data_IF_764277366466
#
_entry.id   IF_764277366466
#
_cell.length_a   1.000
_cell.length_b   1.000
_cell.length_c   1.000
_cell.angle_alpha   90.00
_cell.angle_beta   90.00
_cell.angle_gamma   90.00
#
_symmetry.space_group_name_H-M   'P 1'
#
loop_
_entity.id
_entity.type
_entity.pdbx_description
1 polymer ?
2 non-polymer ?
3 non-polymer ?
4 water ?
#
# COMPACT_ATOMS: atom_id res chain seq x y z
N UNK A 6 -18.99 -0.05 -0.75
CA UNK A 6 -17.71 0.09 -1.44
C UNK A 6 -16.61 0.66 -0.54
N UNK A 7 -16.89 0.86 0.75
CA UNK A 7 -15.93 1.47 1.67
C UNK A 7 -15.92 0.74 2.99
N UNK A 8 -14.76 0.77 3.67
CA UNK A 8 -14.66 0.28 5.04
C UNK A 8 -14.43 1.46 5.97
N UNK A 9 -15.19 1.49 7.07
CA UNK A 9 -15.05 2.51 8.08
C UNK A 9 -13.80 2.26 8.92
N UNK A 10 -12.87 3.23 8.93
CA UNK A 10 -11.61 3.16 9.65
C UNK A 10 -11.81 3.47 11.13
N UNK A 11 -10.83 3.07 11.96
CA UNK A 11 -10.96 3.26 13.40
C UNK A 11 -10.93 4.72 13.83
N UNK A 12 -10.73 5.67 12.91
CA UNK A 12 -10.83 7.10 13.22
C UNK A 12 -12.07 7.72 12.61
N UNK A 13 -12.97 6.92 12.04
CA UNK A 13 -14.23 7.41 11.54
C UNK A 13 -14.26 7.80 10.07
N UNK A 14 -13.10 7.87 9.41
CA UNK A 14 -13.09 8.11 7.96
C UNK A 14 -13.39 6.81 7.21
N UNK A 15 -13.66 6.94 5.90
CA UNK A 15 -14.02 5.82 5.05
C UNK A 15 -12.98 5.61 3.95
N UNK A 16 -12.53 4.35 3.81
CA UNK A 16 -11.55 3.93 2.81
C UNK A 16 -12.23 3.04 1.77
N UNK A 17 -12.27 3.43 0.49
CA UNK A 17 -12.76 2.50 -0.52
C UNK A 17 -11.94 1.21 -0.48
N UNK A 18 -12.61 0.07 -0.70
CA UNK A 18 -11.98 -1.24 -0.50
C UNK A 18 -11.16 -1.70 -1.70
N UNK A 19 -11.29 -1.06 -2.86
CA UNK A 19 -10.42 -1.31 -4.00
C UNK A 19 -9.57 -0.07 -4.25
N UNK A 20 -8.26 -0.25 -4.32
CA UNK A 20 -7.35 0.86 -4.50
C UNK A 20 -6.47 0.68 -5.71
N UNK A 21 -6.10 1.79 -6.33
CA UNK A 21 -5.30 1.76 -7.53
C UNK A 21 -3.83 1.93 -7.16
N UNK A 22 -2.99 0.97 -7.55
CA UNK A 22 -1.55 1.09 -7.31
C UNK A 22 -0.90 1.93 -8.40
N UNK A 23 -0.03 2.86 -8.00
CA UNK A 23 0.62 3.70 -8.99
C UNK A 23 2.11 3.42 -9.14
N UNK A 24 2.71 2.60 -8.27
CA UNK A 24 4.13 2.35 -8.41
C UNK A 24 4.41 1.51 -9.66
N UNK A 25 5.49 1.85 -10.36
CA UNK A 25 5.93 1.08 -11.51
C UNK A 25 7.45 1.01 -11.46
N UNK A 26 8.04 0.00 -12.09
CA UNK A 26 9.50 -0.04 -12.24
C UNK A 26 10.02 1.28 -12.78
N UNK A 27 11.30 1.56 -12.47
CA UNK A 27 11.89 2.85 -12.83
C UNK A 27 11.91 3.08 -14.35
N UNK A 28 12.06 2.02 -15.14
CA UNK A 28 12.13 2.20 -16.59
C UNK A 28 10.87 2.86 -17.14
N UNK A 29 9.73 2.65 -16.49
CA UNK A 29 8.49 3.27 -16.99
C UNK A 29 8.61 4.78 -16.84
N UNK A 30 8.42 5.56 -17.91
CA UNK A 30 8.54 7.02 -17.79
C UNK A 30 7.42 7.61 -16.93
N UNK A 31 7.71 8.79 -16.38
CA UNK A 31 6.81 9.43 -15.40
C UNK A 31 5.44 9.72 -16.00
N UNK A 32 5.40 10.08 -17.28
CA UNK A 32 4.13 10.50 -17.88
C UNK A 32 3.08 9.41 -17.84
N UNK A 33 3.48 8.13 -17.73
CA UNK A 33 2.51 7.04 -17.75
C UNK A 33 1.70 6.98 -16.48
N UNK A 34 2.26 7.41 -15.35
CA UNK A 34 1.48 7.45 -14.10
C UNK A 34 0.33 8.43 -14.21
N UNK A 35 0.53 9.55 -14.93
CA UNK A 35 -0.57 10.49 -15.10
C UNK A 35 -1.72 9.88 -15.91
N UNK A 36 -1.40 9.27 -17.05
CA UNK A 36 -2.47 8.74 -17.89
C UNK A 36 -3.11 7.50 -17.26
N UNK A 37 -2.32 6.63 -16.64
CA UNK A 37 -2.91 5.47 -15.96
C UNK A 37 -3.87 5.90 -14.85
N UNK A 38 -3.45 6.82 -13.97
CA UNK A 38 -4.33 7.25 -12.89
C UNK A 38 -5.63 7.89 -13.43
N UNK A 39 -5.54 8.58 -14.57
CA UNK A 39 -6.76 9.15 -15.13
C UNK A 39 -7.69 8.06 -15.62
N UNK A 40 -7.15 7.06 -16.32
CA UNK A 40 -7.97 5.92 -16.71
C UNK A 40 -8.57 5.25 -15.50
N UNK A 41 -7.75 4.97 -14.47
CA UNK A 41 -8.26 4.34 -13.25
C UNK A 41 -9.47 5.09 -12.72
N UNK A 42 -9.37 6.42 -12.64
CA UNK A 42 -10.49 7.21 -12.11
C UNK A 42 -11.71 7.09 -13.02
N UNK A 43 -11.50 7.21 -14.33
CA UNK A 43 -12.57 7.04 -15.29
C UNK A 43 -13.21 5.67 -15.15
N UNK A 44 -12.40 4.63 -14.87
CA UNK A 44 -12.91 3.28 -14.75
C UNK A 44 -13.64 3.04 -13.45
N UNK A 45 -13.44 3.87 -12.43
CA UNK A 45 -14.21 3.74 -11.21
C UNK A 45 -13.41 3.67 -9.93
N UNK A 46 -12.08 3.67 -10.03
CA UNK A 46 -11.23 3.73 -8.85
C UNK A 46 -11.40 5.07 -8.15
N UNK A 47 -11.62 5.01 -6.84
CA UNK A 47 -11.66 6.19 -5.99
C UNK A 47 -10.54 6.23 -4.97
N UNK A 48 -9.91 5.10 -4.70
CA UNK A 48 -8.82 4.95 -3.74
C UNK A 48 -7.53 4.88 -4.54
N UNK A 49 -6.60 5.80 -4.29
CA UNK A 49 -5.37 5.89 -5.08
C UNK A 49 -4.16 5.86 -4.16
N UNK A 50 -3.22 4.96 -4.44
CA UNK A 50 -2.09 4.70 -3.57
C UNK A 50 -0.79 5.17 -4.22
N UNK A 51 -0.08 6.07 -3.56
CA UNK A 51 1.22 6.48 -4.03
C UNK A 51 2.14 6.65 -2.83
N UNK A 52 3.21 7.41 -3.01
CA UNK A 52 4.23 7.60 -1.97
C UNK A 52 5.34 8.52 -2.47
N UNK A 53 6.02 9.23 -1.56
CA UNK A 53 7.20 9.98 -1.98
C UNK A 53 8.17 9.07 -2.75
N UNK A 54 8.37 7.84 -2.27
CA UNK A 54 9.34 6.95 -2.89
C UNK A 54 9.10 6.80 -4.39
N UNK A 55 7.83 6.79 -4.82
CA UNK A 55 7.50 6.41 -6.18
C UNK A 55 7.87 7.48 -7.20
N UNK A 56 8.17 8.72 -6.78
CA UNK A 56 8.61 9.77 -7.69
C UNK A 56 7.59 10.01 -8.80
N UNK A 57 6.30 9.92 -8.45
CA UNK A 57 5.21 10.21 -9.39
C UNK A 57 4.14 11.14 -8.80
N UNK A 58 4.37 11.71 -7.62
CA UNK A 58 3.26 12.41 -6.99
C UNK A 58 2.84 13.65 -7.79
N UNK A 59 3.76 14.27 -8.54
CA UNK A 59 3.33 15.38 -9.40
C UNK A 59 2.38 14.89 -10.48
N UNK A 60 2.67 13.73 -11.05
CA UNK A 60 1.81 13.18 -12.09
C UNK A 60 0.49 12.67 -11.51
N UNK A 61 0.54 11.97 -10.37
CA UNK A 61 -0.68 11.42 -9.78
C UNK A 61 -1.61 12.52 -9.29
N UNK A 62 -1.05 13.62 -8.78
CA UNK A 62 -1.88 14.73 -8.37
C UNK A 62 -2.51 15.45 -9.54
N UNK A 63 -1.75 15.63 -10.62
CA UNK A 63 -2.30 16.23 -11.82
C UNK A 63 -3.48 15.40 -12.34
N UNK A 64 -3.31 14.06 -12.40
CA UNK A 64 -4.40 13.19 -12.81
C UNK A 64 -5.64 13.36 -11.94
N UNK A 65 -5.44 13.29 -10.61
CA UNK A 65 -6.53 13.53 -9.66
C UNK A 65 -7.16 14.89 -9.91
N UNK A 66 -6.34 15.94 -10.00
CA UNK A 66 -6.91 17.28 -10.13
C UNK A 66 -7.60 17.44 -11.48
N UNK A 67 -7.13 16.72 -12.50
CA UNK A 67 -7.75 16.80 -13.82
C UNK A 67 -9.17 16.26 -13.78
N UNK A 68 -9.40 15.14 -13.10
CA UNK A 68 -10.75 14.60 -13.05
C UNK A 68 -11.66 15.41 -12.12
N UNK A 69 -11.10 16.19 -11.19
CA UNK A 69 -11.91 17.19 -10.51
C UNK A 69 -12.22 18.34 -11.45
N UNK A 70 -11.21 18.82 -12.18
CA UNK A 70 -11.43 19.93 -13.10
C UNK A 70 -12.53 19.63 -14.12
N UNK A 71 -12.57 18.40 -14.62
CA UNK A 71 -13.51 18.07 -15.68
C UNK A 71 -14.85 17.55 -15.16
N UNK A 72 -15.08 17.67 -13.84
CA UNK A 72 -16.36 17.30 -13.27
C UNK A 72 -16.58 15.82 -13.05
N UNK A 73 -15.55 14.99 -13.24
CA UNK A 73 -15.73 13.55 -13.03
C UNK A 73 -15.99 13.24 -11.56
N UNK A 74 -15.21 13.85 -10.68
CA UNK A 74 -15.20 13.51 -9.26
C UNK A 74 -15.03 14.79 -8.47
N UNK A 75 -15.41 14.75 -7.20
CA UNK A 75 -15.05 15.79 -6.26
C UNK A 75 -13.89 15.31 -5.40
N UNK A 76 -13.12 16.27 -4.87
CA UNK A 76 -12.02 15.90 -3.99
C UNK A 76 -12.45 14.87 -2.97
N UNK A 77 -13.62 15.07 -2.36
CA UNK A 77 -14.07 14.21 -1.26
C UNK A 77 -14.41 12.80 -1.72
N UNK A 78 -14.62 12.58 -3.02
CA UNK A 78 -14.82 11.23 -3.55
C UNK A 78 -13.52 10.45 -3.69
N UNK A 79 -12.37 11.11 -3.61
CA UNK A 79 -11.06 10.50 -3.86
C UNK A 79 -10.41 10.23 -2.51
N UNK A 80 -9.85 9.03 -2.34
CA UNK A 80 -9.06 8.65 -1.16
C UNK A 80 -7.61 8.51 -1.63
N UNK A 81 -6.79 9.50 -1.34
CA UNK A 81 -5.41 9.50 -1.81
C UNK A 81 -4.47 9.25 -0.64
N UNK A 82 -3.64 8.24 -0.77
CA UNK A 82 -2.64 7.85 0.21
C UNK A 82 -1.27 8.29 -0.26
N UNK A 83 -0.50 8.88 0.64
CA UNK A 83 0.94 9.06 0.45
C UNK A 83 1.66 8.32 1.56
N UNK A 84 2.99 8.31 1.49
CA UNK A 84 3.80 7.59 2.47
C UNK A 84 5.08 8.38 2.75
N UNK A 85 5.45 8.41 4.02
CA UNK A 85 6.71 8.99 4.46
C UNK A 85 7.84 8.00 4.26
N UNK A 86 8.89 8.41 3.55
CA UNK A 86 9.95 7.46 3.25
C UNK A 86 10.97 7.41 4.38
N UNK A 87 11.85 6.41 4.32
CA UNK A 87 12.77 6.11 5.41
C UNK A 87 13.77 7.24 5.69
N UNK A 88 14.00 8.13 4.72
CA UNK A 88 14.94 9.20 4.98
C UNK A 88 14.33 10.37 5.76
N UNK A 89 13.06 10.27 6.18
CA UNK A 89 12.44 11.35 6.95
C UNK A 89 11.73 10.83 8.18
N UNK A 90 12.25 9.76 8.80
CA UNK A 90 11.66 9.26 10.03
C UNK A 90 11.91 10.18 11.20
N UNK A 91 13.02 10.93 11.18
CA UNK A 91 13.36 11.81 12.29
C UNK A 91 12.19 12.77 12.55
N UNK A 92 11.77 12.94 13.79
CA UNK A 92 10.54 13.71 14.04
C UNK A 92 10.50 15.05 13.35
N UNK A 93 11.59 15.81 13.42
CA UNK A 93 11.60 17.15 12.82
C UNK A 93 11.42 17.11 11.30
N UNK A 94 11.69 15.98 10.64
CA UNK A 94 11.58 15.91 9.19
C UNK A 94 10.25 15.36 8.69
N UNK A 95 9.36 14.87 9.58
CA UNK A 95 8.14 14.22 9.12
C UNK A 95 7.20 15.22 8.44
N UNK A 96 6.93 16.36 9.08
CA UNK A 96 5.99 17.26 8.45
C UNK A 96 6.55 17.85 7.15
N UNK A 97 7.82 18.27 7.12
CA UNK A 97 8.41 18.73 5.85
C UNK A 97 8.22 17.74 4.70
N UNK A 98 8.38 16.45 4.98
CA UNK A 98 8.17 15.44 3.96
C UNK A 98 6.72 15.42 3.51
N UNK A 99 5.78 15.49 4.45
CA UNK A 99 4.36 15.54 4.08
C UNK A 99 4.04 16.78 3.26
N UNK A 100 4.62 17.93 3.63
CA UNK A 100 4.35 19.17 2.91
C UNK A 100 5.01 19.18 1.54
N UNK A 101 6.15 18.50 1.41
CA UNK A 101 6.76 18.37 0.08
C UNK A 101 5.89 17.50 -0.83
N UNK A 102 5.36 16.38 -0.33
CA UNK A 102 4.42 15.60 -1.12
C UNK A 102 3.22 16.44 -1.55
N UNK A 103 2.66 17.24 -0.64
CA UNK A 103 1.49 18.06 -0.96
C UNK A 103 1.80 19.13 -1.99
N UNK A 104 2.97 19.77 -1.90
CA UNK A 104 3.32 20.74 -2.93
C UNK A 104 3.54 20.05 -4.28
N UNK A 105 4.13 18.84 -4.26
CA UNK A 105 4.22 18.04 -5.48
C UNK A 105 2.82 17.72 -6.01
N UNK A 106 1.91 17.29 -5.13
CA UNK A 106 0.58 16.94 -5.59
C UNK A 106 -0.24 18.17 -5.90
N UNK A 107 0.11 19.32 -5.31
CA UNK A 107 -0.73 20.51 -5.40
C UNK A 107 -2.10 20.19 -4.82
N UNK A 108 -2.11 19.40 -3.75
CA UNK A 108 -3.28 19.09 -2.95
C UNK A 108 -3.10 19.69 -1.57
N UNK A 109 -4.22 19.94 -0.89
CA UNK A 109 -4.18 20.54 0.43
C UNK A 109 -4.02 19.52 1.54
N UNK A 110 -4.41 18.27 1.30
CA UNK A 110 -4.26 17.22 2.27
C UNK A 110 -4.21 15.87 1.55
N UNK A 111 -3.59 14.90 2.20
CA UNK A 111 -3.71 13.50 1.81
C UNK A 111 -4.78 12.89 2.70
N UNK A 112 -5.51 11.92 2.14
CA UNK A 112 -6.47 11.21 2.99
C UNK A 112 -5.78 10.27 3.96
N UNK A 113 -4.57 9.83 3.64
CA UNK A 113 -3.88 8.83 4.45
C UNK A 113 -2.39 9.00 4.26
N UNK A 114 -1.66 9.06 5.36
CA UNK A 114 -0.22 9.14 5.34
C UNK A 114 0.34 7.97 6.13
N UNK A 115 1.22 7.17 5.52
CA UNK A 115 1.76 5.98 6.15
C UNK A 115 3.25 6.11 6.43
N UNK A 116 3.69 5.58 7.56
CA UNK A 116 5.10 5.19 7.65
C UNK A 116 5.32 4.03 6.68
N UNK A 117 6.15 4.25 5.67
CA UNK A 117 6.26 3.35 4.52
C UNK A 117 6.90 2.02 4.88
N UNK A 118 7.95 2.07 5.71
CA UNK A 118 8.79 0.93 6.05
C UNK A 118 9.49 1.27 7.35
N UNK A 119 9.58 0.36 8.31
CA UNK A 119 10.02 0.74 9.66
C UNK A 119 11.52 0.87 9.88
N UNK A 120 12.37 0.68 8.87
CA UNK A 120 13.82 0.87 9.00
C UNK A 120 14.22 2.25 8.46
N UNK A 121 14.90 3.05 9.27
CA UNK A 121 15.29 4.41 8.92
C UNK A 121 16.61 4.42 8.17
N UNK A 122 16.79 5.43 7.31
CA UNK A 122 18.07 5.68 6.64
C UNK A 122 18.46 7.14 6.82
N UNK A 123 19.71 7.43 6.52
CA UNK A 123 20.27 8.75 6.76
C UNK A 123 19.43 9.81 6.06
N UNK A 124 19.18 10.96 6.69
CA UNK A 124 18.43 12.03 6.02
C UNK A 124 19.18 12.52 4.79
N UNK A 125 18.43 13.03 3.83
CA UNK A 125 19.02 13.52 2.59
C UNK A 125 18.18 13.17 1.39
N UNK A 126 18.39 13.90 0.30
CA UNK A 126 17.60 13.69 -0.90
C UNK A 126 17.73 12.27 -1.46
N UNK A 127 18.80 11.53 -1.11
CA UNK A 127 18.93 10.16 -1.60
C UNK A 127 17.99 9.25 -0.81
N UNK A 128 17.07 8.58 -1.51
CA UNK A 128 16.10 7.71 -0.84
C UNK A 128 16.76 6.42 -0.38
N UNK A 129 17.82 5.99 -1.07
CA UNK A 129 18.59 4.81 -0.70
C UNK A 129 20.06 5.17 -0.58
N UNK A 130 20.48 5.85 0.49
CA UNK A 130 21.88 6.25 0.59
C UNK A 130 22.76 5.06 0.91
N UNK A 131 23.98 5.07 0.37
CA UNK A 131 24.89 3.94 0.49
C UNK A 131 26.31 4.46 0.67
N UNK A 132 27.13 3.67 1.37
CA UNK A 132 28.55 3.97 1.52
C UNK A 132 29.31 3.44 0.29
N UNK A 133 30.64 3.39 0.36
CA UNK A 133 31.45 3.04 -0.80
C UNK A 133 31.46 1.53 -1.05
N UNK A 134 31.33 0.72 0.00
CA UNK A 134 31.12 -0.72 -0.11
C UNK A 134 29.70 -1.07 -0.56
N UNK A 135 28.90 -0.06 -0.91
CA UNK A 135 27.54 -0.29 -1.35
C UNK A 135 26.56 -0.61 -0.24
N UNK A 136 26.94 -0.42 1.02
CA UNK A 136 26.02 -0.75 2.09
C UNK A 136 25.17 0.46 2.45
N UNK A 137 23.95 0.18 2.89
CA UNK A 137 22.99 1.23 3.17
C UNK A 137 23.43 2.01 4.40
N UNK A 138 23.28 3.32 4.34
CA UNK A 138 23.58 4.19 5.47
C UNK A 138 22.34 4.30 6.34
N UNK A 139 22.19 3.35 7.27
CA UNK A 139 21.01 3.33 8.12
C UNK A 139 21.05 4.46 9.14
N UNK A 140 19.89 4.77 9.70
CA UNK A 140 19.73 5.80 10.69
C UNK A 140 19.12 5.17 11.95
N UNK A 141 19.15 5.93 13.03
CA UNK A 141 18.71 5.49 14.35
C UNK A 141 17.61 6.43 14.81
N UNK A 142 16.36 5.97 14.69
CA UNK A 142 15.21 6.79 15.03
C UNK A 142 14.23 5.97 15.85
N UNK A 143 13.68 6.59 16.89
CA UNK A 143 12.61 6.01 17.67
C UNK A 143 11.30 6.08 16.89
N UNK A 144 10.84 4.93 16.38
CA UNK A 144 9.61 4.89 15.57
C UNK A 144 8.40 5.43 16.33
N UNK A 145 8.37 5.29 17.65
CA UNK A 145 7.33 5.98 18.42
C UNK A 145 7.47 7.49 18.28
N UNK A 146 8.70 7.99 18.26
CA UNK A 146 8.87 9.42 18.04
C UNK A 146 8.42 9.80 16.64
N UNK A 147 8.74 8.97 15.64
CA UNK A 147 8.21 9.22 14.30
C UNK A 147 6.69 9.31 14.33
N UNK A 148 6.04 8.39 15.04
CA UNK A 148 4.58 8.33 15.02
C UNK A 148 3.97 9.57 15.65
N UNK A 149 4.55 10.04 16.75
CA UNK A 149 4.09 11.28 17.37
C UNK A 149 4.10 12.43 16.35
N UNK A 150 5.14 12.47 15.51
CA UNK A 150 5.19 13.52 14.49
C UNK A 150 4.15 13.28 13.39
N UNK A 151 3.92 12.01 13.01
CA UNK A 151 2.83 11.72 12.08
C UNK A 151 1.50 12.13 12.68
N UNK A 152 1.32 11.93 13.99
CA UNK A 152 0.07 12.31 14.63
C UNK A 152 -0.20 13.81 14.50
N UNK A 153 0.81 14.63 14.78
CA UNK A 153 0.66 16.07 14.61
C UNK A 153 0.26 16.45 13.17
N UNK A 154 0.66 15.65 12.17
CA UNK A 154 0.18 15.93 10.81
C UNK A 154 -1.33 15.76 10.73
N UNK A 155 -1.89 14.81 11.48
CA UNK A 155 -3.34 14.66 11.57
C UNK A 155 -3.95 15.84 12.35
N UNK A 156 -3.34 16.20 13.49
CA UNK A 156 -3.77 17.40 14.20
C UNK A 156 -3.81 18.62 13.28
N UNK A 157 -2.80 18.79 12.44
CA UNK A 157 -2.74 19.98 11.61
C UNK A 157 -3.65 19.89 10.38
N UNK A 158 -4.35 18.78 10.17
CA UNK A 158 -5.29 18.67 9.06
C UNK A 158 -4.66 18.36 7.72
N UNK A 159 -3.36 18.02 7.69
CA UNK A 159 -2.64 17.74 6.46
C UNK A 159 -2.85 16.31 6.01
N UNK A 160 -3.16 15.43 6.96
CA UNK A 160 -3.43 14.03 6.66
C UNK A 160 -4.75 13.70 7.34
N UNK A 161 -5.75 13.29 6.57
CA UNK A 161 -7.02 12.97 7.21
C UNK A 161 -6.87 11.78 8.16
N UNK A 162 -6.16 10.74 7.72
CA UNK A 162 -5.94 9.55 8.53
C UNK A 162 -4.45 9.22 8.45
N UNK A 163 -3.97 8.39 9.39
CA UNK A 163 -2.57 8.01 9.43
C UNK A 163 -2.45 6.51 9.73
N UNK A 164 -1.39 5.90 9.24
CA UNK A 164 -1.23 4.47 9.37
C UNK A 164 0.19 4.04 9.13
N UNK A 165 0.38 2.73 8.97
CA UNK A 165 1.72 2.16 8.85
C UNK A 165 1.75 1.18 7.66
N UNK A 166 2.96 0.79 7.29
CA UNK A 166 3.16 -0.18 6.20
C UNK A 166 4.37 -1.03 6.53
N UNK A 167 4.30 -2.32 6.19
CA UNK A 167 5.40 -3.26 6.43
C UNK A 167 5.78 -3.33 7.91
N UNK A 168 4.80 -3.24 8.80
CA UNK A 168 5.02 -3.40 10.24
C UNK A 168 4.64 -4.82 10.65
N UNK A 169 5.46 -5.46 11.50
CA UNK A 169 5.04 -6.75 12.04
C UNK A 169 4.21 -6.54 13.31
N UNK A 170 3.84 -7.65 13.95
CA UNK A 170 2.98 -7.54 15.12
C UNK A 170 3.64 -6.78 16.26
N UNK A 171 4.90 -7.13 16.57
CA UNK A 171 5.57 -6.43 17.67
C UNK A 171 5.70 -4.95 17.38
N UNK A 172 5.85 -4.57 16.12
CA UNK A 172 5.97 -3.16 15.79
C UNK A 172 4.63 -2.45 15.91
N UNK A 173 3.54 -3.16 15.61
CA UNK A 173 2.22 -2.59 15.83
C UNK A 173 1.93 -2.44 17.32
N UNK A 174 2.31 -3.44 18.13
CA UNK A 174 2.08 -3.31 19.58
C UNK A 174 2.91 -2.17 20.17
N UNK A 175 4.08 -1.89 19.58
CA UNK A 175 4.89 -0.77 20.05
C UNK A 175 4.16 0.57 19.86
N UNK A 176 3.60 0.80 18.68
CA UNK A 176 2.72 1.96 18.52
C UNK A 176 1.51 1.84 19.45
N UNK A 177 0.80 0.72 19.35
CA UNK A 177 -0.48 0.56 20.03
C UNK A 177 -0.37 0.82 21.53
N UNK A 178 0.72 0.35 22.15
CA UNK A 178 0.89 0.41 23.60
C UNK A 178 1.71 1.62 24.04
N UNK A 179 2.03 2.52 23.13
CA UNK A 179 2.87 3.65 23.50
C UNK A 179 2.14 4.55 24.49
N UNK A 180 2.82 5.07 25.52
CA UNK A 180 2.16 5.99 26.45
C UNK A 180 1.78 7.29 25.75
N UNK A 181 0.59 7.77 26.05
CA UNK A 181 0.13 9.00 25.42
C UNK A 181 -0.31 8.88 23.98
N UNK A 182 -0.41 7.68 23.41
CA UNK A 182 -0.92 7.51 22.05
C UNK A 182 -2.16 8.39 21.79
N UNK A 183 -2.10 9.20 20.74
CA UNK A 183 -3.29 9.95 20.31
C UNK A 183 -4.13 9.18 19.27
N UNK A 184 -3.49 8.63 18.25
CA UNK A 184 -4.21 8.01 17.15
C UNK A 184 -3.62 6.63 16.85
N UNK A 185 -4.46 5.60 16.91
CA UNK A 185 -4.07 4.31 16.39
C UNK A 185 -3.77 4.43 14.91
N UNK A 186 -2.90 3.58 14.37
CA UNK A 186 -2.85 3.39 12.92
C UNK A 186 -4.20 2.89 12.44
N UNK A 187 -4.72 3.49 11.36
CA UNK A 187 -5.96 2.97 10.79
C UNK A 187 -5.71 1.73 9.94
N UNK A 188 -4.49 1.50 9.50
CA UNK A 188 -4.26 0.42 8.57
C UNK A 188 -2.81 0.03 8.68
N UNK A 189 -2.50 -1.15 8.13
CA UNK A 189 -1.15 -1.66 7.99
C UNK A 189 -1.10 -2.21 6.58
N UNK A 190 -0.36 -1.55 5.69
CA UNK A 190 -0.34 -1.95 4.29
C UNK A 190 0.83 -2.90 4.07
N UNK A 191 0.53 -4.14 3.69
CA UNK A 191 1.53 -5.19 3.59
C UNK A 191 1.26 -6.01 2.35
N UNK A 192 2.29 -6.75 1.93
CA UNK A 192 2.12 -7.79 0.93
C UNK A 192 1.08 -8.79 1.37
N UNK A 193 0.12 -9.07 0.48
CA UNK A 193 -0.88 -10.08 0.78
C UNK A 193 -1.48 -10.60 -0.52
N UNK A 194 -1.44 -11.92 -0.69
CA UNK A 194 -2.02 -12.59 -1.86
C UNK A 194 -2.23 -14.05 -1.50
N UNK A 195 -2.90 -14.82 -2.37
CA UNK A 195 -3.17 -16.22 -2.01
C UNK A 195 -1.91 -17.05 -1.71
N UNK A 196 -0.72 -16.62 -2.15
CA UNK A 196 0.49 -17.37 -1.81
C UNK A 196 1.12 -16.94 -0.50
N UNK A 197 0.62 -15.86 0.12
CA UNK A 197 1.11 -15.26 1.37
C UNK A 197 -0.09 -14.49 1.96
N UNK A 198 -1.05 -15.23 2.54
CA UNK A 198 -2.35 -14.64 2.80
C UNK A 198 -2.42 -13.93 4.15
N UNK A 199 -1.32 -13.89 4.89
CA UNK A 199 -1.16 -13.07 6.10
C UNK A 199 -2.23 -13.35 7.14
N UNK A 200 -2.79 -14.56 7.12
CA UNK A 200 -3.86 -14.92 8.04
C UNK A 200 -3.58 -14.48 9.48
N UNK A 201 -2.35 -14.70 9.97
CA UNK A 201 -2.07 -14.40 11.37
C UNK A 201 -2.02 -12.90 11.62
N UNK A 202 -1.35 -12.16 10.72
CA UNK A 202 -1.27 -10.70 10.89
C UNK A 202 -2.64 -10.08 10.67
N UNK A 203 -3.40 -10.62 9.71
CA UNK A 203 -4.76 -10.15 9.48
C UNK A 203 -5.61 -10.33 10.73
N UNK A 204 -5.50 -11.47 11.39
CA UNK A 204 -6.30 -11.70 12.60
C UNK A 204 -5.87 -10.73 13.70
N UNK A 205 -4.58 -10.43 13.79
CA UNK A 205 -4.14 -9.44 14.78
C UNK A 205 -4.67 -8.04 14.44
N UNK A 206 -4.53 -7.63 13.19
CA UNK A 206 -5.00 -6.31 12.78
C UNK A 206 -6.48 -6.14 13.10
N UNK A 207 -7.30 -7.10 12.66
CA UNK A 207 -8.70 -7.08 13.05
C UNK A 207 -8.86 -6.86 14.55
N UNK A 208 -8.12 -7.63 15.35
CA UNK A 208 -8.29 -7.52 16.80
C UNK A 208 -8.13 -6.07 17.28
N UNK A 209 -7.33 -5.26 16.57
CA UNK A 209 -7.07 -3.90 16.98
C UNK A 209 -7.77 -2.87 16.07
N UNK A 210 -8.76 -3.30 15.30
CA UNK A 210 -9.47 -2.42 14.37
C UNK A 210 -8.51 -1.75 13.39
N UNK A 211 -7.50 -2.47 12.96
CA UNK A 211 -6.56 -1.99 11.95
C UNK A 211 -6.90 -2.69 10.64
N UNK A 212 -7.15 -1.91 9.59
CA UNK A 212 -7.41 -2.50 8.29
C UNK A 212 -6.12 -3.02 7.71
N UNK A 213 -6.13 -4.25 7.19
CA UNK A 213 -5.00 -4.75 6.42
C UNK A 213 -5.22 -4.39 4.96
N UNK A 214 -4.27 -3.67 4.37
CA UNK A 214 -4.33 -3.33 2.95
C UNK A 214 -3.29 -4.17 2.21
N UNK A 215 -3.73 -4.90 1.22
CA UNK A 215 -2.89 -5.85 0.53
C UNK A 215 -2.20 -5.16 -0.64
N UNK A 216 -0.86 -5.25 -0.70
CA UNK A 216 -0.14 -4.87 -1.89
C UNK A 216 0.46 -6.11 -2.55
N UNK A 217 0.81 -5.98 -3.83
CA UNK A 217 1.18 -7.13 -4.66
C UNK A 217 0.09 -8.19 -4.62
N UNK A 218 -1.17 -7.75 -4.55
CA UNK A 218 -2.30 -8.65 -4.48
C UNK A 218 -2.41 -9.53 -5.70
N UNK A 219 -1.80 -9.10 -6.81
CA UNK A 219 -1.76 -9.82 -8.07
C UNK A 219 -0.44 -10.52 -8.30
N UNK A 220 0.42 -10.59 -7.28
CA UNK A 220 1.67 -11.30 -7.42
C UNK A 220 2.86 -10.42 -7.72
N UNK A 221 2.65 -9.10 -7.79
CA UNK A 221 3.71 -8.10 -7.85
C UNK A 221 4.23 -7.89 -9.26
N UNK A 222 4.88 -6.75 -9.45
CA UNK A 222 5.52 -6.40 -10.72
C UNK A 222 6.52 -7.45 -11.16
N UNK A 223 7.04 -8.27 -10.24
CA UNK A 223 8.07 -9.24 -10.52
C UNK A 223 9.35 -8.58 -11.08
N UNK A 224 9.54 -7.30 -10.78
CA UNK A 224 10.67 -6.54 -11.27
C UNK A 224 11.94 -6.99 -10.56
N UNK A 225 12.92 -7.47 -11.33
CA UNK A 225 14.24 -7.67 -10.76
C UNK A 225 14.91 -6.30 -10.58
N UNK A 226 15.72 -6.15 -9.53
CA UNK A 226 16.21 -7.12 -8.56
C UNK A 226 15.35 -7.23 -7.29
N UNK A 227 14.10 -6.79 -7.34
CA UNK A 227 13.29 -6.82 -6.13
C UNK A 227 12.63 -8.16 -5.90
N UNK A 228 12.37 -8.91 -6.97
CA UNK A 228 11.64 -10.18 -6.89
C UNK A 228 12.43 -11.20 -7.70
N UNK A 229 12.51 -12.41 -7.18
CA UNK A 229 13.17 -13.51 -7.88
C UNK A 229 12.30 -14.01 -9.03
N UNK A 230 12.82 -14.06 -10.27
CA UNK A 230 12.01 -14.56 -11.38
C UNK A 230 11.64 -16.04 -11.26
N UNK A 231 12.29 -16.80 -10.38
CA UNK A 231 11.94 -18.20 -10.20
C UNK A 231 10.80 -18.41 -9.20
N UNK A 232 10.33 -17.33 -8.57
CA UNK A 232 9.17 -17.44 -7.71
C UNK A 232 7.97 -17.83 -8.56
N UNK A 233 7.05 -18.63 -8.02
CA UNK A 233 5.86 -18.99 -8.80
C UNK A 233 5.09 -17.74 -9.21
N UNK A 234 4.47 -17.80 -10.39
CA UNK A 234 3.67 -16.72 -10.94
C UNK A 234 2.25 -16.85 -10.41
N UNK A 235 1.87 -15.99 -9.46
CA UNK A 235 0.55 -16.09 -8.85
C UNK A 235 -0.55 -16.24 -9.89
N UNK A 236 -0.57 -15.36 -10.90
CA UNK A 236 -1.67 -15.33 -11.85
C UNK A 236 -1.65 -16.48 -12.85
N UNK A 237 -0.61 -17.31 -12.84
CA UNK A 237 -0.63 -18.58 -13.57
C UNK A 237 -1.11 -19.73 -12.69
N UNK A 238 -1.63 -19.45 -11.50
CA UNK A 238 -1.97 -20.52 -10.55
C UNK A 238 -3.10 -21.39 -11.07
N UNK A 239 -2.93 -22.70 -11.10
CA UNK A 239 -4.02 -23.58 -11.56
C UNK A 239 -5.38 -23.35 -10.90
N UNK A 240 -5.44 -23.20 -9.58
CA UNK A 240 -6.71 -23.01 -8.91
C UNK A 240 -7.32 -21.65 -9.30
N UNK A 241 -6.52 -20.58 -9.25
CA UNK A 241 -7.03 -19.27 -9.66
C UNK A 241 -7.51 -19.28 -11.11
N UNK A 242 -6.79 -19.97 -11.98
CA UNK A 242 -7.21 -20.03 -13.39
C UNK A 242 -8.48 -20.86 -13.57
N UNK A 243 -8.64 -21.95 -12.81
CA UNK A 243 -9.88 -22.72 -12.87
C UNK A 243 -11.06 -21.89 -12.37
N UNK A 244 -10.90 -21.22 -11.23
CA UNK A 244 -11.97 -20.33 -10.78
C UNK A 244 -12.24 -19.21 -11.78
N UNK A 245 -11.22 -18.78 -12.52
CA UNK A 245 -11.42 -17.78 -13.56
C UNK A 245 -12.33 -18.31 -14.65
N UNK A 246 -12.02 -19.51 -15.19
CA UNK A 246 -12.88 -20.09 -16.22
C UNK A 246 -14.30 -20.28 -15.72
N UNK A 247 -14.45 -20.83 -14.51
CA UNK A 247 -15.78 -21.13 -13.99
C UNK A 247 -16.62 -19.87 -13.86
N UNK A 248 -16.03 -18.77 -13.42
CA UNK A 248 -16.78 -17.55 -13.18
C UNK A 248 -16.83 -16.63 -14.38
N UNK A 249 -16.12 -16.97 -15.46
CA UNK A 249 -16.05 -16.08 -16.62
C UNK A 249 -15.35 -14.78 -16.25
N UNK A 250 -14.39 -14.87 -15.33
CA UNK A 250 -13.56 -13.75 -14.92
C UNK A 250 -12.13 -14.04 -15.37
N UNK A 251 -11.15 -13.54 -14.62
CA UNK A 251 -9.73 -13.73 -14.84
C UNK A 251 -9.08 -14.07 -13.51
N UNK A 252 -7.85 -14.59 -13.53
CA UNK A 252 -7.20 -14.94 -12.26
C UNK A 252 -6.92 -13.72 -11.38
N UNK A 253 -6.53 -12.58 -11.97
CA UNK A 253 -6.38 -11.35 -11.20
C UNK A 253 -7.66 -11.03 -10.45
N UNK A 254 -8.79 -11.14 -11.14
CA UNK A 254 -10.09 -10.85 -10.53
C UNK A 254 -10.37 -11.80 -9.38
N UNK A 255 -10.06 -13.09 -9.55
CA UNK A 255 -10.21 -14.03 -8.45
C UNK A 255 -9.33 -13.60 -7.27
N UNK A 256 -8.05 -13.32 -7.55
CA UNK A 256 -7.14 -12.90 -6.48
C UNK A 256 -7.68 -11.68 -5.75
N UNK A 257 -8.20 -10.71 -6.49
CA UNK A 257 -8.74 -9.50 -5.86
C UNK A 257 -9.99 -9.81 -5.05
N UNK A 258 -10.89 -10.65 -5.59
CA UNK A 258 -12.16 -10.90 -4.91
C UNK A 258 -11.93 -11.62 -3.59
N UNK A 259 -10.95 -12.52 -3.58
CA UNK A 259 -10.61 -13.26 -2.36
C UNK A 259 -10.36 -12.32 -1.19
N UNK A 260 -9.57 -11.26 -1.42
CA UNK A 260 -9.27 -10.33 -0.32
C UNK A 260 -10.53 -9.60 0.14
N UNK A 261 -11.33 -9.09 -0.79
CA UNK A 261 -12.53 -8.37 -0.39
C UNK A 261 -13.40 -9.25 0.52
N UNK A 262 -13.54 -10.54 0.19
CA UNK A 262 -14.45 -11.39 0.94
C UNK A 262 -13.90 -11.85 2.28
N UNK A 263 -12.59 -11.69 2.52
CA UNK A 263 -12.02 -11.91 3.84
C UNK A 263 -11.77 -10.59 4.58
N UNK A 264 -12.32 -9.47 4.10
CA UNK A 264 -12.20 -8.22 4.84
C UNK A 264 -10.88 -7.50 4.66
N UNK A 265 -10.18 -7.75 3.56
CA UNK A 265 -8.91 -7.09 3.28
C UNK A 265 -9.15 -6.04 2.21
N UNK A 266 -8.69 -4.81 2.47
CA UNK A 266 -8.66 -3.79 1.43
C UNK A 266 -7.53 -4.12 0.47
N UNK A 267 -7.80 -4.01 -0.83
CA UNK A 267 -6.93 -4.63 -1.83
C UNK A 267 -6.52 -3.59 -2.88
N UNK A 268 -5.21 -3.44 -3.06
CA UNK A 268 -4.63 -2.60 -4.11
C UNK A 268 -4.48 -3.42 -5.38
N UNK A 269 -4.45 -2.71 -6.50
CA UNK A 269 -4.16 -3.37 -7.76
C UNK A 269 -3.56 -2.35 -8.72
N UNK A 270 -2.31 -2.58 -9.11
CA UNK A 270 -1.62 -1.72 -10.05
C UNK A 270 -1.77 -2.25 -11.47
N UNK A 271 -1.96 -1.33 -12.40
CA UNK A 271 -1.82 -1.66 -13.82
C UNK A 271 -1.78 -0.36 -14.60
N UNK A 272 -0.88 -0.31 -15.58
CA UNK A 272 -0.75 0.82 -16.48
C UNK A 272 -1.37 0.52 -17.84
N UNK A 273 -2.19 -0.52 -17.91
CA UNK A 273 -2.82 -0.97 -19.14
C UNK A 273 -4.30 -0.62 -19.08
N UNK A 274 -4.78 0.08 -20.09
CA UNK A 274 -6.17 0.53 -20.09
C UNK A 274 -7.14 -0.63 -19.95
N UNK A 275 -6.87 -1.75 -20.63
CA UNK A 275 -7.78 -2.90 -20.60
C UNK A 275 -7.84 -3.52 -19.21
N UNK A 276 -6.69 -3.76 -18.59
CA UNK A 276 -6.67 -4.40 -17.28
C UNK A 276 -7.06 -3.45 -16.16
N UNK A 277 -6.77 -2.15 -16.30
CA UNK A 277 -7.35 -1.17 -15.38
C UNK A 277 -8.87 -1.29 -15.37
N UNK A 278 -9.47 -1.37 -16.57
CA UNK A 278 -10.92 -1.48 -16.65
C UNK A 278 -11.39 -2.82 -16.12
N UNK A 279 -10.67 -3.89 -16.45
CA UNK A 279 -11.05 -5.21 -15.97
C UNK A 279 -11.11 -5.24 -14.44
N UNK A 280 -10.12 -4.62 -13.78
CA UNK A 280 -9.91 -4.85 -12.35
C UNK A 280 -11.01 -4.26 -11.47
N UNK A 281 -11.72 -3.24 -11.95
CA UNK A 281 -12.82 -2.67 -11.18
C UNK A 281 -14.06 -3.55 -11.23
N UNK A 282 -14.05 -4.58 -12.08
CA UNK A 282 -15.14 -5.54 -12.11
C UNK A 282 -15.08 -6.51 -10.94
N UNK A 283 -14.15 -6.31 -10.00
CA UNK A 283 -14.09 -7.17 -8.82
C UNK A 283 -15.41 -7.12 -8.07
N UNK A 284 -16.19 -6.06 -8.23
CA UNK A 284 -17.46 -5.92 -7.53
C UNK A 284 -18.62 -6.63 -8.23
N UNK A 285 -18.43 -7.17 -9.45
CA UNK A 285 -19.54 -7.71 -10.22
C UNK A 285 -19.91 -9.16 -9.89
N UNK A 286 -19.15 -9.87 -9.07
CA UNK A 286 -19.43 -11.28 -8.81
C UNK A 286 -18.94 -11.63 -7.41
N UNK A 287 -19.12 -12.88 -7.02
CA UNK A 287 -18.67 -13.30 -5.69
C UNK A 287 -18.32 -14.79 -5.67
N UNK A 288 -17.42 -15.13 -4.75
CA UNK A 288 -16.95 -16.50 -4.58
C UNK A 288 -17.75 -17.16 -3.47
N UNK A 289 -17.94 -18.48 -3.62
CA UNK A 289 -18.61 -19.29 -2.61
C UNK A 289 -17.65 -19.60 -1.46
N UNK A 290 -18.21 -20.11 -0.37
CA UNK A 290 -17.41 -20.49 0.79
C UNK A 290 -16.37 -21.54 0.42
N UNK A 291 -16.74 -22.48 -0.45
CA UNK A 291 -15.87 -23.58 -0.83
C UNK A 291 -14.75 -23.10 -1.75
N UNK A 292 -15.04 -22.13 -2.61
CA UNK A 292 -13.99 -21.50 -3.40
C UNK A 292 -13.07 -20.66 -2.51
N UNK A 293 -13.64 -19.93 -1.55
CA UNK A 293 -12.78 -19.22 -0.61
C UNK A 293 -11.82 -20.19 0.09
N UNK A 294 -12.35 -21.33 0.53
CA UNK A 294 -11.51 -22.30 1.24
C UNK A 294 -10.42 -22.85 0.33
N UNK A 295 -10.75 -23.15 -0.92
CA UNK A 295 -9.74 -23.61 -1.87
C UNK A 295 -8.63 -22.58 -2.03
N UNK A 296 -8.99 -21.30 -2.15
CA UNK A 296 -7.97 -20.27 -2.30
C UNK A 296 -7.11 -20.19 -1.04
N UNK A 297 -7.72 -20.41 0.14
CA UNK A 297 -6.96 -20.44 1.39
C UNK A 297 -5.84 -21.46 1.32
N UNK A 298 -6.11 -22.61 0.70
CA UNK A 298 -5.10 -23.64 0.63
C UNK A 298 -3.90 -23.25 -0.19
N UNK A 299 -4.05 -22.25 -1.06
CA UNK A 299 -2.94 -21.86 -1.94
C UNK A 299 -1.77 -21.26 -1.16
N UNK A 300 -1.97 -20.86 0.10
CA UNK A 300 -0.90 -20.23 0.86
C UNK A 300 0.36 -21.09 0.80
N UNK A 301 1.49 -20.48 0.50
CA UNK A 301 2.76 -21.18 0.49
C UNK A 301 3.85 -20.42 1.24
N UNK A 302 3.49 -19.41 2.02
CA UNK A 302 4.41 -18.51 2.71
C UNK A 302 5.53 -18.09 1.75
N UNK A 303 5.07 -17.45 0.67
CA UNK A 303 5.88 -17.02 -0.46
C UNK A 303 5.83 -15.50 -0.48
N UNK A 304 6.87 -14.85 0.04
CA UNK A 304 7.00 -13.40 0.02
C UNK A 304 7.72 -12.99 -1.24
N UNK A 305 7.06 -12.19 -2.08
CA UNK A 305 7.73 -11.67 -3.27
C UNK A 305 8.68 -10.53 -2.95
N UNK A 306 8.32 -9.70 -1.99
CA UNK A 306 9.05 -8.46 -1.71
C UNK A 306 9.70 -8.60 -0.34
N UNK A 307 10.88 -9.23 -0.31
CA UNK A 307 11.57 -9.44 0.95
C UNK A 307 12.28 -8.19 1.42
N UNK A 308 12.67 -7.33 0.49
CA UNK A 308 13.42 -6.12 0.80
C UNK A 308 14.67 -6.44 1.63
N UNK A 309 15.38 -7.51 1.23
CA UNK A 309 16.67 -7.83 1.85
C UNK A 309 17.56 -6.62 1.97
N UNK A 310 17.44 -5.70 1.01
CA UNK A 310 18.27 -4.50 0.96
C UNK A 310 18.32 -3.82 2.33
N UNK A 311 17.27 -3.96 3.13
CA UNK A 311 17.19 -3.28 4.41
C UNK A 311 17.26 -4.23 5.59
N UNK A 312 17.70 -5.47 5.39
CA UNK A 312 17.85 -6.37 6.53
C UNK A 312 19.14 -6.04 7.27
N UNK A 313 19.26 -6.58 8.49
CA UNK A 313 20.38 -6.29 9.35
C UNK A 313 19.94 -5.53 10.60
N UNK A 314 19.40 -4.33 10.40
CA UNK A 314 18.96 -3.55 11.54
C UNK A 314 17.82 -4.21 12.25
N UNK A 315 17.63 -3.95 13.54
CA UNK A 315 16.56 -4.61 14.30
C UNK A 315 15.18 -4.35 13.74
N UNK A 316 14.93 -3.14 13.26
CA UNK A 316 13.63 -2.74 12.74
C UNK A 316 13.23 -3.53 11.50
N UNK A 317 14.10 -4.39 10.97
CA UNK A 317 13.75 -5.13 9.76
C UNK A 317 12.51 -5.98 10.01
N UNK A 318 11.40 -5.74 9.31
CA UNK A 318 10.11 -6.29 9.77
C UNK A 318 9.93 -7.79 9.53
N UNK A 319 10.58 -8.38 8.54
CA UNK A 319 10.15 -9.70 8.06
C UNK A 319 10.92 -10.85 8.70
N UNK A 320 11.64 -10.63 9.80
CA UNK A 320 12.32 -11.72 10.51
C UNK A 320 11.39 -12.44 11.49
N UNK A 321 10.50 -11.70 12.16
CA UNK A 321 9.52 -12.35 13.00
C UNK A 321 8.59 -13.23 12.17
N UNK A 322 7.95 -14.20 12.84
CA UNK A 322 6.95 -15.04 12.20
C UNK A 322 5.85 -14.21 11.56
N UNK A 323 5.39 -13.16 12.25
CA UNK A 323 4.48 -12.18 11.64
C UNK A 323 4.41 -10.94 12.52
#
# INVERSE_FOLDING_TARGET
>A
MDSKYQCVKLNDGHFMPVLGFGTYAPAEVPKSKALEATKLAIEAGFRHIDSAHLYNNEEQVGLAIRSKIADGSVKREDIFYTSKLWCNSHRPELVRPALERSLKNLQLDYVDLYLIHFPVSVKPGEEVIPKDENGKILFDTVDLCATWEAVEKCKDAGLAKSIGVSNFNRRQLEMILNKPGLKYKPVCNQVECHPYFNQRKLLDFCKSKDIVLVAYSALGSHREEPWVDPNSPVLLEDPVLCALAKKHKRTPALIALRYQLQRGVVVLAKSYNEQRIRQNVQVFEFQLTSEEMKAIDGLNRNVRYLTLDIFAGPPNYPFSDEY
#
